data_IF_777944917441
#
_entry.id   IF_777944917441
#
_cell.length_a   1.000
_cell.length_b   1.000
_cell.length_c   1.000
_cell.angle_alpha   90.00
_cell.angle_beta   90.00
_cell.angle_gamma   90.00
#
_symmetry.space_group_name_H-M   'P 1'
#
loop_
_entity.id
_entity.type
_entity.pdbx_description
1 polymer ?
#
# COMPACT_ATOMS: atom_id res chain seq x y z
N UNK A 1 12.45 29.27 21.34
CA UNK A 1 12.38 29.91 19.73
C UNK A 1 11.24 30.96 19.96
N UNK A 2 11.43 32.06 19.26
CA UNK A 2 10.54 33.42 18.98
C UNK A 2 9.75 33.18 17.25
N UNK A 3 9.02 32.37 17.41
CA UNK A 3 8.03 32.39 16.40
C UNK A 3 7.16 33.75 15.65
N UNK A 4 7.15 34.58 16.00
CA UNK A 4 6.99 36.47 15.68
C UNK A 4 5.78 36.53 16.40
N UNK A 5 4.83 35.68 16.72
CA UNK A 5 3.54 36.37 16.47
C UNK A 5 3.76 37.06 17.87
N UNK A 6 2.71 38.27 18.31
CA UNK A 6 1.66 39.00 17.09
C UNK A 6 2.59 39.92 16.02
N UNK A 7 3.50 39.45 15.29
CA UNK A 7 4.70 40.72 15.08
C UNK A 7 4.35 40.53 13.38
N UNK A 8 4.54 38.88 13.48
CA UNK A 8 3.81 38.27 12.16
C UNK A 8 3.31 37.30 12.07
N UNK A 9 2.19 37.10 10.90
CA UNK A 9 1.27 35.57 11.12
C UNK A 9 2.48 34.99 9.61
N UNK A 10 2.70 33.78 9.76
CA UNK A 10 3.56 33.36 8.46
C UNK A 10 4.88 33.91 8.80
N UNK A 11 4.75 34.20 7.15
CA UNK A 11 5.92 34.77 6.64
C UNK A 11 5.61 36.62 6.49
N UNK A 12 4.04 36.38 7.08
CA UNK A 12 3.85 37.79 6.68
C UNK A 12 3.81 38.69 7.91
N UNK A 13 4.05 40.27 7.60
CA UNK A 13 3.38 41.22 9.02
C UNK A 13 2.05 41.53 9.05
N UNK A 14 2.21 41.48 10.61
CA UNK A 14 0.87 41.41 11.32
C UNK A 14 0.61 42.78 11.84
N UNK A 15 1.28 42.81 12.97
CA UNK A 15 1.14 44.37 13.95
C UNK A 15 2.59 44.15 14.35
N UNK A 16 3.36 45.14 13.78
CA UNK A 16 4.91 45.27 13.85
C UNK A 16 5.36 46.18 14.84
N UNK A 17 4.06 46.84 15.64
CA UNK A 17 4.46 48.06 16.66
C UNK A 17 4.87 47.31 17.60
N UNK A 18 6.08 47.97 18.21
CA UNK A 18 6.73 47.31 19.56
C UNK A 18 7.47 45.79 19.37
N UNK A 19 7.65 45.63 18.11
CA UNK A 19 7.92 44.16 18.02
C UNK A 19 9.54 44.39 18.08
N UNK A 20 10.33 42.57 18.29
CA UNK A 20 11.77 42.82 17.97
C UNK A 20 12.15 42.75 16.52
N UNK A 21 13.61 43.02 16.36
CA UNK A 21 14.23 42.75 14.81
C UNK A 21 14.11 41.51 14.91
N UNK A 22 13.18 40.94 13.27
CA UNK A 22 13.31 39.66 13.00
C UNK A 22 13.96 39.04 12.87
N UNK A 23 15.29 39.46 12.73
CA UNK A 23 16.61 38.26 12.60
C UNK A 23 16.49 37.41 13.95
N UNK A 24 15.58 38.00 15.05
CA UNK A 24 15.83 37.24 16.36
C UNK A 24 14.25 36.01 15.99
N UNK A 25 13.48 35.76 15.59
CA UNK A 25 12.07 35.58 15.09
C UNK A 25 12.62 33.84 14.26
N UNK A 26 12.05 32.58 14.52
CA UNK A 26 11.80 31.58 13.68
C UNK A 26 10.74 31.68 12.51
N UNK A 27 10.89 31.57 11.19
CA UNK A 27 9.61 31.87 10.51
C UNK A 27 9.62 29.94 10.01
N UNK A 28 8.13 30.16 9.69
CA UNK A 28 7.83 28.41 9.36
C UNK A 28 8.66 28.32 7.86
N UNK A 29 8.70 26.84 7.79
CA UNK A 29 9.26 26.28 6.37
C UNK A 29 8.43 25.80 5.39
N UNK A 30 6.91 25.81 5.81
CA UNK A 30 5.52 25.98 5.24
C UNK A 30 4.20 27.16 5.54
N UNK A 31 3.45 27.18 4.65
CA UNK A 31 2.38 28.24 4.82
C UNK A 31 1.48 28.38 3.93
N UNK A 32 -0.24 28.05 4.27
CA UNK A 32 -0.97 28.48 3.53
C UNK A 32 -1.87 29.58 3.71
N UNK A 33 -2.65 30.52 2.46
CA UNK A 33 -3.33 31.04 2.46
C UNK A 33 -5.09 30.72 3.27
N UNK A 34 -5.16 31.74 3.92
CA UNK A 34 -6.94 31.40 4.47
C UNK A 34 -8.31 31.07 3.56
N UNK A 35 -7.43 30.97 2.41
CA UNK A 35 -8.20 30.83 1.00
C UNK A 35 -8.25 29.08 0.70
N UNK A 36 -7.55 28.63 1.54
CA UNK A 36 -6.85 27.07 1.62
C UNK A 36 -7.65 26.40 3.13
N UNK A 37 -7.89 27.48 3.96
CA UNK A 37 -7.89 26.78 5.31
C UNK A 37 -7.78 27.67 6.34
N UNK A 38 -8.59 27.23 7.37
CA UNK A 38 -8.48 28.34 8.54
C UNK A 38 -7.61 28.00 9.72
N UNK A 39 -7.40 26.93 9.96
CA UNK A 39 -6.44 26.55 11.00
C UNK A 39 -6.15 25.35 10.80
N UNK A 40 -4.78 25.36 11.05
CA UNK A 40 -3.47 24.59 10.99
C UNK A 40 -3.34 23.37 12.03
N UNK A 41 -3.41 22.50 12.07
CA UNK A 41 -3.48 21.28 12.67
C UNK A 41 -1.95 20.81 12.42
N UNK A 42 -1.28 21.51 13.30
CA UNK A 42 0.24 20.85 14.02
C UNK A 42 0.19 19.20 13.63
N UNK A 43 1.15 18.31 13.29
CA UNK A 43 1.67 17.32 12.66
C UNK A 43 2.47 16.79 12.96
N UNK A 44 3.05 15.23 12.37
CA UNK A 44 4.02 14.16 13.12
C UNK A 44 4.54 13.91 11.86
N UNK A 45 5.59 13.11 12.23
CA UNK A 45 6.88 12.91 10.76
C UNK A 45 6.40 11.64 10.86
N UNK A 46 6.14 10.57 9.90
CA UNK A 46 5.46 9.46 9.97
C UNK A 46 7.06 8.59 9.88
N UNK A 47 6.95 7.54 10.91
CA UNK A 47 8.93 6.63 10.92
C UNK A 47 8.29 5.07 11.40
N UNK A 48 7.54 4.79 10.71
CA UNK A 48 6.74 3.37 10.51
C UNK A 48 7.30 2.74 9.62
N UNK A 49 7.64 1.30 9.72
CA UNK A 49 7.95 0.69 8.86
C UNK A 49 6.53 0.04 7.73
N UNK A 50 5.44 0.23 8.28
CA UNK A 50 4.48 -0.34 7.22
C UNK A 50 4.57 0.23 5.85
N UNK A 51 4.44 1.56 5.53
CA UNK A 51 4.97 2.05 3.95
C UNK A 51 5.71 2.77 3.87
N UNK A 52 6.97 2.24 3.64
CA UNK A 52 8.23 2.67 3.36
C UNK A 52 8.78 3.87 2.30
N UNK A 53 8.13 4.10 1.60
CA UNK A 53 7.89 5.00 0.62
C UNK A 53 7.53 6.44 1.75
N UNK A 54 6.94 6.05 2.66
CA UNK A 54 6.49 7.36 3.93
C UNK A 54 7.30 7.82 4.74
N UNK A 55 8.37 7.15 4.83
CA UNK A 55 9.45 7.53 5.81
C UNK A 55 10.45 8.69 5.52
N UNK A 56 10.23 9.76 6.91
CA UNK A 56 10.78 10.63 7.09
C UNK A 56 9.48 12.08 6.34
N UNK A 57 8.34 11.34 5.92
CA UNK A 57 7.30 12.32 5.44
C UNK A 57 6.95 13.04 6.40
N UNK A 58 6.74 14.12 6.81
CA UNK A 58 5.98 15.31 7.67
C UNK A 58 3.92 15.13 7.39
N UNK A 59 3.16 14.89 8.10
CA UNK A 59 1.96 15.18 7.89
C UNK A 59 1.26 16.02 8.76
N UNK A 60 0.33 16.99 8.10
CA UNK A 60 -0.45 18.17 8.96
C UNK A 60 -2.03 18.42 8.36
N UNK A 61 -2.45 19.03 9.15
CA UNK A 61 -3.78 19.11 7.83
C UNK A 61 -4.50 20.76 8.78
N UNK A 62 -5.32 21.24 7.76
CA UNK A 62 -6.80 21.83 8.19
C UNK A 62 -7.56 21.42 8.78
N UNK A 63 -8.20 22.33 9.81
CA UNK A 63 -9.15 21.59 11.01
C UNK A 63 -10.36 21.66 10.51
N UNK A 64 -10.32 23.57 9.88
CA UNK A 64 -11.73 23.50 9.02
C UNK A 64 -12.47 22.87 7.89
N UNK A 65 -11.24 22.64 6.79
CA UNK A 65 -11.52 22.07 5.63
C UNK A 65 -11.26 20.39 5.54
N UNK A 66 -11.08 19.94 6.61
CA UNK A 66 -10.26 18.61 6.92
C UNK A 66 -9.18 18.16 5.60
N UNK A 67 -8.81 18.93 4.93
CA UNK A 67 -7.42 18.94 4.13
C UNK A 67 -6.26 18.59 5.02
N UNK A 68 -5.47 17.10 4.27
CA UNK A 68 -4.66 16.59 5.02
C UNK A 68 -3.60 17.16 3.88
N UNK A 69 -2.63 17.23 4.40
CA UNK A 69 -1.49 17.48 3.35
C UNK A 69 0.36 16.60 4.10
N UNK A 70 1.38 16.63 3.14
CA UNK A 70 2.19 16.28 3.61
C UNK A 70 3.45 16.64 2.60
N UNK A 71 4.59 16.78 3.27
CA UNK A 71 5.92 17.37 2.83
C UNK A 71 7.35 16.56 3.49
N UNK A 72 8.34 16.91 2.67
CA UNK A 72 9.75 16.46 3.48
C UNK A 72 10.19 17.47 3.81
N UNK A 73 11.28 17.53 4.59
CA UNK A 73 12.35 19.10 4.64
C UNK A 73 13.72 18.38 5.11
N UNK A 74 14.67 19.06 4.01
CA UNK A 74 16.14 18.31 4.19
C UNK A 74 16.76 19.17 5.18
N UNK A 75 16.23 20.39 5.90
CA UNK A 75 16.81 20.91 6.63
C UNK A 75 17.16 22.43 6.23
N UNK A 76 16.81 22.96 4.96
CA UNK A 76 16.82 24.26 3.76
C UNK A 76 15.67 24.69 3.30
N UNK A 77 15.02 23.14 2.39
CA UNK A 77 13.94 23.18 1.73
C UNK A 77 12.66 22.36 1.83
N UNK A 78 11.69 22.74 1.17
CA UNK A 78 10.51 21.61 1.53
C UNK A 78 10.28 21.23 0.14
N UNK A 79 10.23 19.82 -0.01
CA UNK A 79 10.20 19.00 -1.44
C UNK A 79 9.45 17.92 -1.31
N UNK A 80 8.69 17.86 -2.22
CA UNK A 80 7.40 15.94 -2.12
C UNK A 80 5.82 16.73 -1.83
N UNK A 81 5.97 18.02 -1.25
CA UNK A 81 4.58 18.61 -0.96
C UNK A 81 3.36 17.86 -1.50
N UNK A 82 2.68 17.20 -1.11
CA UNK A 82 1.45 16.30 -1.46
C UNK A 82 0.57 16.63 -0.94
N UNK A 83 -1.21 17.05 -1.19
CA UNK A 83 -2.57 16.93 -1.06
C UNK A 83 -2.76 15.47 -0.79
N UNK A 84 -2.64 14.81 0.44
CA UNK A 84 -3.35 13.22 0.87
C UNK A 84 -4.58 13.29 1.23
N UNK A 85 -5.15 14.19 1.12
CA UNK A 85 -6.93 13.95 1.57
C UNK A 85 -7.72 13.11 1.13
N UNK A 86 -7.63 12.83 -0.53
CA UNK A 86 -8.25 11.27 -1.12
C UNK A 86 -7.53 9.78 -1.30
N UNK A 87 -6.37 10.27 -1.05
CA UNK A 87 -5.31 9.04 -0.21
C UNK A 87 -5.89 8.12 1.16
N UNK A 88 -6.04 9.71 1.90
CA UNK A 88 -6.71 9.13 3.41
C UNK A 88 -8.03 8.83 3.73
N UNK A 89 -8.93 7.93 2.74
CA UNK A 89 -10.57 8.03 3.09
C UNK A 89 -10.51 6.82 3.94
N UNK A 90 -11.12 6.91 4.88
CA UNK A 90 -11.16 6.15 5.74
C UNK A 90 -12.32 4.56 5.47
N UNK A 91 -11.79 3.74 5.45
CA UNK A 91 -12.80 2.38 5.34
C UNK A 91 -14.88 2.54 5.67
N UNK A 92 -14.85 2.91 6.90
CA UNK A 92 -16.09 3.61 7.97
C UNK A 92 -15.41 4.98 8.55
N UNK A 93 -16.82 5.59 8.46
CA UNK A 93 -17.15 6.97 9.00
C UNK A 93 -15.99 7.89 8.14
N UNK A 94 -15.97 9.30 8.20
CA UNK A 94 -14.94 10.03 7.86
C UNK A 94 -14.58 10.44 8.66
N UNK A 95 -12.93 11.41 8.20
CA UNK A 95 -12.30 12.83 8.95
C UNK A 95 -12.52 13.88 8.57
N UNK A 96 -13.55 14.39 9.34
CA UNK A 96 -14.07 16.01 9.10
C UNK A 96 -12.80 17.57 10.41
N UNK A 97 -12.86 16.86 11.42
CA UNK A 97 -12.60 17.79 12.65
C UNK A 97 -10.94 17.48 12.81
N UNK A 98 -10.15 17.36 12.00
CA UNK A 98 -8.69 17.16 12.47
C UNK A 98 -8.19 17.42 13.42
N UNK A 99 -8.34 17.09 14.65
CA UNK A 99 -7.53 17.72 16.18
C UNK A 99 -5.71 17.56 16.23
N UNK A 100 -5.40 16.69 15.51
CA UNK A 100 -3.88 16.17 15.74
C UNK A 100 -3.71 14.82 14.87
N UNK A 101 -2.16 14.66 15.26
CA UNK A 101 -1.71 13.86 14.60
C UNK A 101 -0.92 12.80 16.01
N UNK A 102 -0.48 11.39 15.95
CA UNK A 102 0.00 10.58 16.57
C UNK A 102 1.09 9.99 16.45
N UNK A 103 1.77 9.22 16.99
CA UNK A 103 2.14 7.32 16.39
C UNK A 103 2.39 6.64 17.32
N UNK A 104 2.19 5.45 16.93
CA UNK A 104 2.67 4.40 17.94
C UNK A 104 3.98 4.01 18.60
N UNK A 105 4.36 3.08 19.39
CA UNK A 105 5.66 3.26 19.83
C UNK A 105 6.61 1.93 18.31
N UNK A 106 6.00 1.52 17.08
CA UNK A 106 6.60 1.69 15.83
C UNK A 106 6.57 2.34 15.00
N UNK A 107 6.07 3.52 15.34
CA UNK A 107 6.17 4.74 14.61
C UNK A 107 5.22 4.70 13.20
N UNK A 108 3.82 3.99 13.53
CA UNK A 108 2.98 4.15 12.80
C UNK A 108 2.12 5.23 12.95
N UNK A 109 1.45 6.39 12.16
CA UNK A 109 0.97 7.20 12.40
C UNK A 109 -0.58 7.12 12.08
N UNK A 110 -0.98 7.86 13.21
CA UNK A 110 -3.17 8.20 13.14
C UNK A 110 -3.23 9.49 13.51
N UNK A 111 -4.53 10.10 12.89
CA UNK A 111 -5.04 10.83 12.73
C UNK A 111 -6.12 10.73 13.69
N UNK A 112 -6.15 12.27 14.94
CA UNK A 112 -7.30 12.29 15.66
C UNK A 112 -8.41 12.94 15.51
N UNK A 113 -9.53 12.71 15.43
CA UNK A 113 -10.92 13.19 14.86
C UNK A 113 -11.69 14.10 16.24
N UNK A 114 -11.86 14.90 16.35
CA UNK A 114 -12.70 15.44 17.10
C UNK A 114 -14.15 14.97 17.71
N UNK A 115 -14.38 14.20 16.33
CA UNK A 115 -15.77 13.80 16.59
C UNK A 115 -15.97 12.56 17.49
N UNK A 116 -14.56 11.71 17.60
CA UNK A 116 -14.18 10.78 18.96
C UNK A 116 -13.41 9.53 17.77
N UNK A 117 -13.37 9.89 16.61
CA UNK A 117 -12.67 9.02 16.07
C UNK A 117 -11.16 8.65 16.24
N UNK A 118 -10.29 7.93 16.03
CA UNK A 118 -9.13 7.92 15.66
C UNK A 118 -9.02 6.51 14.88
N UNK A 119 -8.10 7.42 13.83
CA UNK A 119 -8.12 6.70 12.24
C UNK A 119 -6.38 6.03 12.31
N UNK A 120 -5.79 5.25 11.70
CA UNK A 120 -4.22 4.84 11.44
C UNK A 120 -4.23 4.71 9.92
N UNK A 121 -3.19 5.27 9.64
CA UNK A 121 -2.65 5.49 8.16
C UNK A 121 -1.99 3.63 7.86
N UNK A 122 -2.67 3.22 6.98
CA UNK A 122 -2.14 2.40 6.46
C UNK A 122 -2.59 1.59 5.28
N UNK A 123 -0.70 1.03 4.78
CA UNK A 123 -0.81 0.82 3.02
C UNK A 123 -2.06 0.45 2.48
N UNK A 124 -2.31 1.11 1.33
CA UNK A 124 -3.32 0.69 0.18
C UNK A 124 -3.42 -1.18 0.37
N UNK A 125 -4.59 -1.72 0.55
CA UNK A 125 -4.24 -2.95 0.08
C UNK A 125 -3.88 -3.55 -1.18
N UNK A 126 -3.42 -4.18 -1.39
CA UNK A 126 -2.88 -4.69 -3.00
C UNK A 126 -4.03 -5.43 -3.49
N UNK A 127 -4.39 -5.23 -4.27
CA UNK A 127 -5.07 -6.18 -5.30
C UNK A 127 -4.90 -7.26 -5.91
N UNK A 128 -5.19 -8.15 -6.04
CA UNK A 128 -4.63 -9.05 -7.01
C UNK A 128 -5.42 -10.17 -7.95
N UNK A 129 -5.09 -11.18 -8.32
CA UNK A 129 -6.20 -12.33 -9.01
C UNK A 129 -6.97 -13.14 -7.91
N UNK A 130 -8.27 -13.11 -7.95
CA UNK A 130 -9.05 -13.65 -7.57
C UNK A 130 -9.84 -14.84 -8.37
N UNK A 131 -9.55 -16.21 -7.96
CA UNK A 131 -10.23 -17.05 -8.83
C UNK A 131 -12.04 -17.43 -8.00
N UNK A 132 -13.07 -17.21 -8.52
CA UNK A 132 -14.40 -17.25 -8.57
C UNK A 132 -14.85 -18.46 -8.75
N UNK A 133 -15.81 -19.22 -8.17
CA UNK A 133 -16.45 -19.73 -8.74
C UNK A 133 -15.44 -21.52 -9.51
N UNK A 134 -15.77 -21.97 -10.00
CA UNK A 134 -15.02 -23.33 -10.62
C UNK A 134 -14.88 -23.46 -11.77
N UNK A 135 -15.23 -22.28 -12.25
CA UNK A 135 -15.54 -22.40 -13.97
C UNK A 135 -13.80 -21.49 -14.32
N UNK A 136 -13.35 -21.20 -13.99
CA UNK A 136 -11.79 -20.67 -13.99
C UNK A 136 -11.73 -19.17 -14.28
N UNK A 137 -13.04 -18.71 -13.43
CA UNK A 137 -13.24 -16.71 -13.71
C UNK A 137 -12.66 -16.40 -12.89
N UNK A 138 -11.75 -15.49 -13.35
CA UNK A 138 -10.77 -14.16 -12.61
C UNK A 138 -10.80 -12.92 -12.59
N UNK A 139 -10.98 -12.71 -11.16
CA UNK A 139 -11.48 -10.69 -11.36
C UNK A 139 -10.04 -10.81 -10.31
N UNK A 140 -10.01 -8.92 -10.97
CA UNK A 140 -8.90 -8.30 -10.04
C UNK A 140 -9.10 -7.91 -9.06
N UNK A 141 -9.35 -7.90 -7.55
CA UNK A 141 -9.73 -7.68 -6.58
C UNK A 141 -8.57 -7.45 -5.03
N UNK A 142 -9.16 -6.92 -4.18
CA UNK A 142 -8.57 -6.88 -2.68
C UNK A 142 -8.80 -8.53 -2.28
N UNK A 143 -7.65 -8.86 -1.75
CA UNK A 143 -7.44 -10.05 -0.44
C UNK A 143 -9.02 -10.25 0.06
N UNK A 144 -9.54 -9.67 0.66
CA UNK A 144 -10.38 -9.12 1.43
C UNK A 144 -11.80 -9.76 1.08
N UNK A 145 -11.88 -9.05 0.11
CA UNK A 145 -13.54 -9.56 -0.71
C UNK A 145 -13.63 -10.34 -1.60
N UNK A 146 -12.20 -11.27 -1.78
CA UNK A 146 -11.82 -12.20 -2.66
C UNK A 146 -12.28 -13.61 -1.46
N UNK A 147 -11.74 -13.78 -0.96
CA UNK A 147 -12.25 -14.51 0.18
C UNK A 147 -13.45 -14.39 1.22
N UNK A 148 -13.63 -13.44 1.19
CA UNK A 148 -15.04 -12.80 1.71
C UNK A 148 -16.41 -13.09 0.28
N UNK A 149 -16.25 -13.29 -0.71
CA UNK A 149 -17.27 -13.98 -1.74
C UNK A 149 -16.49 -15.74 -2.00
N UNK A 150 -16.24 -15.91 -1.20
CA UNK A 150 -15.96 -17.73 -1.31
C UNK A 150 -14.74 -18.27 -2.48
N UNK A 151 -14.28 -16.48 -2.81
CA UNK A 151 -13.08 -17.32 -3.73
C UNK A 151 -11.54 -17.40 -3.49
N UNK A 152 -10.44 -17.91 -4.18
CA UNK A 152 -9.33 -18.59 -3.77
C UNK A 152 -8.57 -17.05 -4.39
N UNK A 153 -7.77 -16.55 -3.38
CA UNK A 153 -6.78 -15.70 -3.17
C UNK A 153 -5.31 -16.20 -4.05
N UNK A 154 -4.74 -15.16 -4.97
CA UNK A 154 -3.67 -15.97 -5.69
C UNK A 154 -2.52 -15.07 -5.04
N UNK A 155 -2.56 -14.19 -4.34
CA UNK A 155 -1.53 -12.98 -3.31
C UNK A 155 -1.78 -11.91 -4.64
N UNK A 156 -0.93 -10.75 -3.70
CA UNK A 156 -0.90 -9.22 -3.87
C UNK A 156 -0.04 -9.52 -5.51
N UNK A 157 -0.64 -8.28 -6.48
CA UNK A 157 -0.04 -8.03 -7.58
C UNK A 157 -0.04 -9.39 -8.24
N UNK A 158 -0.49 -10.32 -8.44
CA UNK A 158 -1.05 -11.57 -9.28
C UNK A 158 -2.13 -10.66 -10.25
N UNK A 159 -1.73 -11.32 -11.55
CA UNK A 159 -2.89 -10.63 -12.66
C UNK A 159 -3.69 -12.16 -12.92
N UNK A 160 -4.92 -12.00 -13.76
CA UNK A 160 -5.49 -12.87 -14.40
C UNK A 160 -5.35 -13.65 -15.32
N UNK A 161 -4.31 -12.53 -15.77
CA UNK A 161 -3.83 -13.31 -17.27
C UNK A 161 -2.61 -14.48 -17.37
N UNK A 162 -2.00 -14.58 -15.68
CA UNK A 162 -1.31 -15.47 -15.35
C UNK A 162 -1.72 -16.88 -15.61
N UNK A 163 -3.05 -17.53 -15.50
CA UNK A 163 -4.09 -18.43 -16.14
C UNK A 163 -3.92 -19.05 -14.47
N UNK A 164 -3.55 -18.58 -13.69
CA UNK A 164 -3.97 -19.12 -12.20
C UNK A 164 -5.17 -19.58 -11.57
N UNK A 165 -6.03 -19.24 -12.35
CA UNK A 165 -7.78 -19.44 -11.75
C UNK A 165 -8.47 -20.42 -12.93
N UNK A 166 -7.62 -21.16 -13.92
CA UNK A 166 -8.53 -21.69 -14.97
C UNK A 166 -8.16 -23.13 -14.63
N UNK A 167 -9.10 -23.75 -14.27
CA UNK A 167 -9.24 -25.20 -13.64
C UNK A 167 -8.47 -26.37 -14.59
N UNK A 168 -8.08 -25.99 -15.70
CA UNK A 168 -7.30 -26.98 -16.40
C UNK A 168 -5.86 -26.39 -16.72
N UNK A 169 -5.25 -25.02 -15.93
CA UNK A 169 -4.18 -24.68 -15.50
C UNK A 169 -3.60 -25.29 -14.30
N UNK A 170 -3.09 -26.74 -14.32
CA UNK A 170 -2.71 -27.60 -13.67
C UNK A 170 -0.76 -28.28 -14.45
N UNK A 171 0.04 -27.39 -14.37
CA UNK A 171 1.37 -27.76 -15.57
C UNK A 171 1.77 -29.19 -15.02
N UNK A 172 1.52 -29.59 -13.60
CA UNK A 172 2.03 -30.76 -13.33
C UNK A 172 1.00 -31.99 -13.08
N UNK A 173 -0.36 -31.75 -13.76
CA UNK A 173 -1.16 -32.65 -14.21
C UNK A 173 -0.94 -33.40 -15.72
N UNK A 174 -0.16 -33.51 -16.31
CA UNK A 174 0.12 -34.20 -17.25
C UNK A 174 -0.32 -35.41 -17.73
N UNK A 175 -1.09 -36.24 -17.30
CA UNK A 175 -1.56 -37.17 -17.76
C UNK A 175 -3.33 -36.09 -18.30
N UNK A 176 -3.29 -35.19 -17.42
CA UNK A 176 -4.79 -34.49 -17.94
C UNK A 176 -6.16 -35.19 -16.82
N UNK A 177 -5.53 -35.98 -15.87
CA UNK A 177 -6.75 -36.40 -15.51
C UNK A 177 -7.69 -35.50 -14.12
N UNK A 178 -7.30 -34.54 -13.59
CA UNK A 178 -7.61 -33.87 -13.12
C UNK A 178 -6.65 -33.69 -11.55
N UNK A 179 -5.95 -34.42 -11.36
CA UNK A 179 -4.86 -34.49 -10.32
C UNK A 179 -3.44 -34.85 -10.55
N UNK A 180 -2.58 -33.91 -9.95
CA UNK A 180 -1.14 -34.39 -9.91
C UNK A 180 -1.11 -35.68 -8.68
N UNK A 181 -0.32 -36.96 -9.38
CA UNK A 181 -0.59 -37.72 -8.75
C UNK A 181 0.76 -38.60 -9.10
N UNK A 182 0.70 -40.11 -9.12
CA UNK A 182 1.79 -40.97 -9.55
C UNK A 182 2.21 -41.01 -10.94
N UNK A 183 0.80 -40.87 -11.77
CA UNK A 183 0.91 -40.90 -13.20
C UNK A 183 1.37 -39.88 -13.89
N UNK A 184 1.74 -39.06 -13.00
CA UNK A 184 2.10 -37.33 -13.85
C UNK A 184 3.70 -37.66 -13.35
N UNK A 185 4.09 -37.84 -12.17
CA UNK A 185 5.38 -38.26 -11.85
C UNK A 185 6.18 -39.25 -12.76
N UNK A 186 5.44 -40.23 -12.84
CA UNK A 186 6.04 -41.21 -13.79
C UNK A 186 6.32 -40.49 -15.52
N UNK A 187 5.50 -39.95 -16.35
CA UNK A 187 5.00 -39.09 -16.93
C UNK A 187 6.62 -38.54 -17.48
N UNK A 188 6.55 -37.02 -16.24
CA UNK A 188 7.88 -36.54 -16.19
C UNK A 188 8.96 -37.10 -16.14
N UNK A 189 9.27 -38.52 -15.01
CA UNK A 189 10.31 -39.36 -14.82
C UNK A 189 10.97 -40.04 -16.48
N UNK A 190 9.86 -40.44 -17.42
CA UNK A 190 9.95 -41.20 -18.75
C UNK A 190 10.85 -40.13 -19.43
N UNK A 191 10.23 -38.56 -19.67
CA UNK A 191 10.69 -37.36 -20.53
C UNK A 191 11.83 -37.16 -19.78
N UNK A 192 12.80 -37.39 -19.12
CA UNK A 192 13.58 -36.86 -18.16
C UNK A 192 14.88 -36.58 -19.04
N UNK A 193 15.41 -35.27 -19.29
CA UNK A 193 16.53 -35.03 -20.14
C UNK A 193 15.66 -33.59 -21.10
N UNK A 194 16.74 -33.37 -21.81
CA UNK A 194 16.43 -31.87 -23.07
C UNK A 194 14.88 -32.19 -23.50
N UNK A 195 14.28 -31.36 -23.54
CA UNK A 195 12.96 -31.35 -23.88
C UNK A 195 12.38 -29.59 -24.12
N UNK A 196 11.94 -29.84 -25.39
CA UNK A 196 11.31 -28.27 -26.08
C UNK A 196 9.79 -28.56 -26.43
N UNK A 197 9.34 -28.58 -25.67
CA UNK A 197 7.86 -28.02 -25.23
C UNK A 197 6.92 -29.40 -25.24
N UNK A 198 7.44 -29.96 -24.16
CA UNK A 198 6.71 -31.36 -23.63
C UNK A 198 6.12 -30.61 -22.43
N UNK A 199 4.97 -31.72 -21.97
CA UNK A 199 4.00 -31.19 -20.90
C UNK A 199 5.14 -31.34 -19.83
N UNK A 200 6.05 -32.04 -19.45
CA UNK A 200 6.77 -32.69 -18.29
C UNK A 200 7.83 -31.79 -18.10
N UNK A 201 8.02 -30.35 -18.92
CA UNK A 201 8.56 -29.32 -18.71
C UNK A 201 7.85 -28.14 -17.93
N UNK A 202 7.82 -28.40 -16.82
CA UNK A 202 6.60 -27.76 -15.97
C UNK A 202 7.10 -26.21 -15.81
N UNK A 203 8.26 -26.08 -15.56
CA UNK A 203 8.79 -24.82 -15.67
C UNK A 203 9.37 -23.78 -17.21
N UNK A 204 9.50 -24.38 -18.22
CA UNK A 204 9.91 -24.04 -19.19
C UNK A 204 10.84 -23.75 -19.49
N UNK A 205 12.10 -24.32 -19.18
CA UNK A 205 13.38 -24.15 -19.26
C UNK A 205 14.21 -25.03 -19.92
N UNK A 206 13.21 -25.76 -20.96
CA UNK A 206 14.05 -26.51 -22.09
C UNK A 206 14.05 -27.58 -21.50
N UNK A 207 14.15 -28.21 -20.48
CA UNK A 207 15.03 -29.69 -19.93
C UNK A 207 14.36 -30.10 -18.30
N UNK A 208 13.63 -31.25 -18.72
CA UNK A 208 12.87 -32.01 -17.92
C UNK A 208 13.66 -32.52 -16.83
N UNK A 209 13.71 -31.75 -15.59
CA UNK A 209 14.94 -32.45 -14.27
C UNK A 209 14.49 -32.60 -13.19
N UNK A 210 15.30 -32.46 -11.97
CA UNK A 210 14.82 -32.26 -10.40
C UNK A 210 13.92 -30.87 -9.93
N UNK A 211 14.11 -30.07 -10.64
CA UNK A 211 13.39 -28.90 -10.62
C UNK A 211 11.56 -29.14 -11.21
N UNK A 212 11.69 -29.47 -12.28
CA UNK A 212 9.63 -29.95 -12.55
C UNK A 212 9.37 -30.96 -11.49
N UNK A 213 10.24 -32.21 -11.42
CA UNK A 213 9.70 -32.71 -9.93
C UNK A 213 9.61 -32.54 -8.78
N UNK A 214 10.29 -31.33 -8.36
CA UNK A 214 10.29 -30.76 -7.03
C UNK A 214 8.54 -29.61 -7.12
N UNK A 215 7.90 -29.50 -8.35
CA UNK A 215 6.63 -28.70 -8.62
C UNK A 215 6.05 -29.36 -8.46
N UNK A 216 6.03 -30.64 -9.28
CA UNK A 216 5.15 -31.64 -9.27
C UNK A 216 4.90 -32.26 -8.28
N UNK A 217 5.46 -32.49 -7.09
CA UNK A 217 5.45 -32.75 -5.65
C UNK A 217 4.95 -31.93 -4.77
N UNK A 218 5.29 -30.43 -5.27
CA UNK A 218 4.53 -29.51 -4.88
C UNK A 218 3.17 -29.06 -4.64
N UNK A 219 2.67 -29.71 -6.05
CA UNK A 219 1.15 -29.36 -6.71
C UNK A 219 0.32 -31.08 -6.17
N UNK A 220 0.92 -32.00 -5.86
CA UNK A 220 0.35 -33.20 -4.97
C UNK A 220 -0.83 -32.41 -4.86
N UNK A 221 -2.17 -33.02 -5.38
CA UNK A 221 -3.25 -33.63 -5.08
C UNK A 221 -4.51 -33.22 -6.21
N UNK A 222 -5.18 -33.03 -5.86
CA UNK A 222 -6.65 -32.35 -7.25
C UNK A 222 -6.40 -30.71 -7.60
N UNK A 223 -6.14 -30.65 -8.93
CA UNK A 223 -6.05 -29.36 -9.69
C UNK A 223 -7.51 -28.58 -9.31
#
# INVERSE_FOLDING_TARGET
ENYGWRCYEGNHTYSTSGCPNQSTMTFPVWEYPHSSGCSVTGGEIYRGSAIAGLQGTYFFADYCYSTIWSFRYDGSSVYDYQNRTSQLSPDIGSISSISGFGRDAAGEMYICDLNGEVFKIVPTPATGACCVGTTGSCIHIYESNCLGGGGTWLGPNTDCADGGCDPNNCPADIDGDGAVGVNDILALIGDWGACSGCDSDINDDGVVNVTDLLEAVGSWGPC
#
